data_IF_515869941310
#
_entry.id   IF_515869941310
#
_cell.length_a   1.000
_cell.length_b   1.000
_cell.length_c   1.000
_cell.angle_alpha   90.00
_cell.angle_beta   90.00
_cell.angle_gamma   90.00
#
_symmetry.space_group_name_H-M   'P 1'
#
loop_
_entity.id
_entity.type
_entity.pdbx_description
1 polymer ?
#
# COMPACT_ATOMS: atom_id res chain seq x y z
N UNK A 1 2.93 -18.94 0.84
CA UNK A 1 4.75 -18.94 0.61
C UNK A 1 5.03 -19.17 -0.67
N UNK A 2 5.47 -18.00 -1.19
CA UNK A 2 6.36 -18.17 -2.28
C UNK A 2 7.78 -18.17 -2.41
N UNK A 3 8.43 -19.25 -2.04
CA UNK A 3 9.91 -19.51 -2.51
C UNK A 3 10.81 -19.35 -4.04
N UNK A 4 11.09 -18.19 -4.00
CA UNK A 4 11.74 -18.34 -6.11
C UNK A 4 13.50 -17.90 -5.74
N UNK A 5 13.63 -19.62 -6.15
CA UNK A 5 15.38 -19.43 -6.65
C UNK A 5 15.46 -18.81 -7.94
N UNK A 6 15.76 -17.47 -7.82
CA UNK A 6 15.83 -16.80 -9.29
C UNK A 6 17.13 -16.11 -9.41
N UNK A 7 18.20 -17.15 -9.51
CA UNK A 7 19.15 -16.46 -10.00
C UNK A 7 18.91 -16.05 -11.65
N UNK A 8 18.99 -14.71 -11.85
CA UNK A 8 18.98 -14.17 -13.31
C UNK A 8 20.13 -14.21 -13.78
N UNK A 9 21.27 -14.47 -13.02
CA UNK A 9 22.39 -14.10 -13.03
C UNK A 9 23.04 -15.82 -12.36
N UNK A 10 24.41 -16.73 -13.07
CA UNK A 10 24.58 -17.30 -12.10
C UNK A 10 25.67 -17.13 -10.99
N UNK A 11 26.00 -15.60 -10.85
CA UNK A 11 26.70 -14.80 -9.69
C UNK A 11 26.07 -14.94 -9.04
N UNK A 12 24.78 -14.89 -8.70
CA UNK A 12 23.76 -14.13 -7.94
C UNK A 12 23.15 -15.04 -6.94
N UNK A 13 23.92 -15.39 -5.89
CA UNK A 13 23.84 -16.70 -4.43
C UNK A 13 22.24 -15.89 -3.62
N UNK A 14 21.21 -15.71 -4.11
CA UNK A 14 19.98 -15.20 -3.54
C UNK A 14 18.88 -15.99 -3.25
N UNK A 15 18.21 -16.11 -2.32
CA UNK A 15 17.07 -17.13 -1.84
C UNK A 15 15.96 -15.62 -2.14
N UNK A 16 15.15 -15.90 -2.90
CA UNK A 16 13.84 -14.40 -2.51
C UNK A 16 12.78 -15.91 -1.94
N UNK A 17 12.20 -14.80 -0.87
CA UNK A 17 11.05 -15.48 -0.12
C UNK A 17 10.15 -14.32 0.08
N UNK A 18 8.98 -14.79 -0.42
CA UNK A 18 7.65 -14.14 -0.76
C UNK A 18 6.36 -14.58 0.18
N UNK A 19 5.94 -13.75 1.18
CA UNK A 19 5.02 -14.27 2.38
C UNK A 19 4.46 -13.08 2.53
N UNK A 20 2.80 -13.39 2.78
CA UNK A 20 1.80 -12.47 3.37
C UNK A 20 1.61 -13.49 4.73
N UNK A 21 2.09 -12.41 5.67
CA UNK A 21 1.86 -12.77 7.34
C UNK A 21 0.34 -12.98 7.34
N UNK A 22 -0.50 -12.28 7.02
CA UNK A 22 -1.94 -12.30 7.10
C UNK A 22 -2.96 -13.23 6.46
N UNK A 23 -1.80 -14.08 6.28
CA UNK A 23 -2.60 -15.70 5.06
C UNK A 23 -1.63 -16.66 5.02
N UNK A 24 -0.58 -16.63 5.84
CA UNK A 24 0.23 -17.60 6.68
C UNK A 24 0.46 -17.97 7.81
N UNK A 25 0.24 -19.41 8.08
CA UNK A 25 1.39 -19.59 9.43
C UNK A 25 2.42 -19.09 9.51
N UNK A 26 2.99 -18.43 10.13
CA UNK A 26 4.25 -17.77 10.55
C UNK A 26 5.18 -18.76 11.33
N UNK A 27 4.71 -19.01 12.42
CA UNK A 27 5.28 -20.58 12.87
C UNK A 27 5.78 -21.25 12.18
N UNK A 28 5.20 -21.81 11.16
CA UNK A 28 5.41 -23.18 10.21
C UNK A 28 6.56 -22.40 8.96
N UNK A 29 6.32 -20.94 8.72
CA UNK A 29 7.33 -20.68 7.64
C UNK A 29 8.97 -20.36 8.18
N UNK A 30 8.71 -19.95 9.68
CA UNK A 30 9.86 -19.73 10.51
C UNK A 30 10.57 -21.21 10.47
N UNK A 31 10.08 -22.54 10.71
CA UNK A 31 10.29 -23.63 11.28
C UNK A 31 11.00 -23.80 9.63
N UNK A 32 10.61 -23.77 8.43
CA UNK A 32 11.06 -24.40 7.40
C UNK A 32 12.45 -23.73 6.86
N UNK A 33 12.18 -22.23 7.36
CA UNK A 33 13.68 -21.68 6.45
C UNK A 33 14.67 -22.32 7.60
N UNK A 34 14.39 -22.06 8.79
CA UNK A 34 15.72 -22.62 9.90
C UNK A 34 15.86 -23.65 9.31
N UNK A 35 14.73 -24.96 8.84
CA UNK A 35 15.21 -25.99 8.67
C UNK A 35 16.05 -26.30 7.51
N UNK A 36 15.75 -25.42 6.41
CA UNK A 36 16.08 -25.42 5.37
C UNK A 36 17.52 -24.71 4.93
N UNK A 37 17.73 -23.87 6.14
CA UNK A 37 19.37 -22.85 6.08
C UNK A 37 20.18 -23.24 7.51
N UNK A 38 19.45 -23.68 8.50
CA UNK A 38 20.39 -24.47 9.27
C UNK A 38 20.48 -23.54 10.39
N UNK A 39 19.93 -22.21 10.56
CA UNK A 39 20.39 -20.83 11.11
C UNK A 39 18.85 -20.56 11.54
N UNK A 40 19.38 -19.81 12.75
CA UNK A 40 18.27 -18.89 13.56
C UNK A 40 17.63 -17.98 12.71
N UNK A 41 16.42 -18.22 12.65
CA UNK A 41 15.63 -17.00 11.78
C UNK A 41 15.68 -15.44 11.47
N UNK A 42 16.76 -14.94 13.40
CA UNK A 42 17.43 -14.04 13.60
C UNK A 42 18.14 -13.49 13.09
N UNK A 43 19.33 -14.23 12.71
CA UNK A 43 20.63 -14.62 11.67
C UNK A 43 20.28 -14.82 10.66
N UNK A 44 19.08 -14.92 9.42
CA UNK A 44 18.82 -15.13 8.14
C UNK A 44 18.35 -13.74 7.85
N UNK A 45 17.67 -13.07 9.33
CA UNK A 45 16.58 -11.50 8.51
C UNK A 45 17.85 -11.12 9.18
N UNK A 46 18.54 -10.34 9.95
CA UNK A 46 19.76 -9.82 9.69
C UNK A 46 20.53 -9.53 8.33
N UNK A 47 21.05 -11.02 7.62
CA UNK A 47 21.44 -10.90 6.39
C UNK A 47 20.62 -10.52 5.56
N UNK A 48 19.76 -10.56 5.48
CA UNK A 48 18.42 -10.73 4.79
C UNK A 48 18.41 -9.36 3.95
N UNK A 49 17.87 -9.29 2.64
CA UNK A 49 17.25 -7.51 1.92
C UNK A 49 15.82 -8.08 2.04
N UNK A 50 15.17 -7.00 2.57
CA UNK A 50 13.56 -7.22 2.08
C UNK A 50 13.25 -5.86 0.97
N UNK A 51 13.11 -6.96 -0.40
CA UNK A 51 12.87 -6.12 -1.05
C UNK A 51 11.57 -5.64 -1.60
N UNK A 52 10.55 -5.62 -0.61
CA UNK A 52 9.52 -5.02 -0.81
C UNK A 52 8.79 -5.69 0.36
N UNK A 53 8.04 -4.37 0.97
CA UNK A 53 7.36 -4.50 2.37
C UNK A 53 6.01 -3.79 1.73
N UNK A 54 4.98 -4.76 2.30
CA UNK A 54 3.31 -3.92 1.85
C UNK A 54 2.94 -4.19 3.07
N UNK A 55 2.35 -2.97 3.17
CA UNK A 55 1.46 -2.51 4.65
C UNK A 55 -0.25 -1.88 3.53
N UNK A 56 -1.26 -2.55 3.89
CA UNK A 56 -2.10 -2.19 3.63
C UNK A 56 -3.34 -1.48 4.66
N UNK A 57 -4.11 -0.97 4.26
CA UNK A 57 -5.45 -0.60 5.10
C UNK A 57 -6.68 -0.66 4.28
N UNK A 58 -8.06 -1.39 4.93
CA UNK A 58 -9.46 -1.56 4.02
C UNK A 58 -10.47 -0.51 4.76
N UNK A 59 -11.05 0.44 3.70
CA UNK A 59 -11.70 0.93 3.55
C UNK A 59 -13.35 0.69 3.14
N UNK A 60 -14.30 0.36 4.54
CA UNK A 60 -15.25 -0.30 4.14
C UNK A 60 -16.67 0.84 3.75
N UNK A 61 -17.39 0.12 2.94
CA UNK A 61 -18.82 0.67 2.46
C UNK A 61 -18.63 2.54 1.62
N UNK A 62 -17.06 2.45 0.84
CA UNK A 62 -16.73 3.47 -0.07
C UNK A 62 -16.14 2.83 -1.05
N UNK A 63 -16.81 3.11 -2.19
CA UNK A 63 -15.94 2.62 -3.94
C UNK A 63 -14.27 3.74 -4.13
N UNK A 64 -13.45 2.82 -4.46
CA UNK A 64 -11.93 3.52 -4.25
C UNK A 64 -12.08 4.37 -5.36
N UNK A 65 -12.99 4.72 -6.25
CA UNK A 65 -12.99 5.10 -7.18
C UNK A 65 -13.42 7.02 -6.97
N UNK A 66 -14.07 6.92 -5.83
CA UNK A 66 -14.64 8.09 -5.08
C UNK A 66 -13.74 8.28 -4.22
N UNK A 67 -12.51 8.22 -3.59
CA UNK A 67 -11.56 8.11 -2.88
C UNK A 67 -10.50 9.06 -3.75
N UNK A 68 -10.03 10.06 -2.75
CA UNK A 68 -9.39 11.15 -3.35
C UNK A 68 -7.85 11.40 -2.56
N UNK A 69 -6.85 11.27 -3.24
CA UNK A 69 -5.56 11.25 -2.17
C UNK A 69 -4.75 12.34 -2.56
N UNK A 70 -4.41 13.17 -1.10
CA UNK A 70 -3.31 13.95 -0.60
C UNK A 70 -2.47 13.89 -0.51
N UNK A 71 -1.12 14.25 -0.48
CA UNK A 71 -0.18 13.60 0.37
C UNK A 71 0.95 13.36 -0.86
N UNK A 72 0.87 12.91 -2.04
CA UNK A 72 2.02 12.43 -3.21
C UNK A 72 1.53 13.94 -4.16
N UNK A 73 2.99 14.21 -4.79
CA UNK A 73 3.08 14.73 -5.92
C UNK A 73 3.23 14.04 -6.95
N UNK A 74 2.05 12.81 -7.60
CA UNK A 74 2.40 11.49 -8.42
C UNK A 74 1.24 11.66 -8.92
N UNK A 75 1.52 11.22 -10.48
CA UNK A 75 -0.09 10.89 -11.59
C UNK A 75 -0.32 9.72 -10.86
N UNK A 76 -1.24 9.60 -11.13
CA UNK A 76 -2.11 8.00 -11.06
C UNK A 76 -2.15 7.31 -12.43
N UNK A 77 -1.61 5.66 -12.60
CA UNK A 77 -1.75 5.02 -13.45
C UNK A 77 -2.91 3.83 -13.42
N UNK A 78 -3.87 4.08 -14.40
CA UNK A 78 -5.29 2.87 -13.86
C UNK A 78 -4.55 1.68 -14.85
N UNK A 79 -4.28 0.57 -14.02
CA UNK A 79 -4.27 -0.65 -14.51
C UNK A 79 -5.80 -1.35 -14.77
N UNK A 80 -6.57 -1.99 -15.66
CA UNK A 80 -7.67 -2.66 -15.92
C UNK A 80 -7.47 -4.12 -16.19
N UNK A 81 -7.61 -4.80 -15.05
CA UNK A 81 -7.71 -6.20 -15.44
C UNK A 81 -9.06 -6.45 -15.12
N UNK A 82 -9.39 -8.47 -15.78
CA UNK A 82 -10.70 -8.86 -14.84
C UNK A 82 -10.99 -8.98 -13.77
N UNK A 83 -10.24 -8.69 -12.70
CA UNK A 83 -10.21 -8.28 -11.38
C UNK A 83 -10.72 -6.98 -10.78
N UNK A 84 -10.84 -5.91 -11.76
CA UNK A 84 -11.25 -4.48 -11.76
C UNK A 84 -9.69 -3.76 -12.15
N UNK A 85 -10.40 -2.48 -11.26
CA UNK A 85 -9.70 -1.22 -11.40
C UNK A 85 -8.42 -1.32 -10.63
N UNK A 86 -7.29 -0.97 -10.99
CA UNK A 86 -6.11 -0.44 -9.80
C UNK A 86 -5.88 0.93 -10.10
N UNK A 87 -5.66 1.67 -9.06
CA UNK A 87 -5.06 3.11 -9.17
C UNK A 87 -3.68 2.74 -8.47
N UNK A 88 -2.40 3.14 -9.36
CA UNK A 88 -1.09 3.28 -9.10
C UNK A 88 -0.79 4.69 -8.85
N UNK A 89 -0.20 4.93 -7.91
CA UNK A 89 0.46 6.19 -7.39
C UNK A 89 1.94 6.30 -7.16
N UNK A 90 2.76 6.82 -8.09
CA UNK A 90 3.81 6.77 -8.42
C UNK A 90 4.26 5.56 -9.46
N UNK A 91 5.55 5.69 -9.80
CA UNK A 91 6.28 5.20 -10.63
C UNK A 91 6.77 3.92 -10.38
N UNK A 92 7.09 2.57 -11.42
CA UNK A 92 7.46 0.72 -10.97
C UNK A 92 8.81 1.02 -10.18
N UNK A 93 9.41 2.07 -10.52
CA UNK A 93 10.79 2.05 -10.10
C UNK A 93 10.87 2.74 -8.92
N UNK A 94 10.26 3.89 -8.66
CA UNK A 94 9.97 4.77 -6.89
C UNK A 94 10.32 3.70 -6.07
N UNK A 95 10.92 4.02 -5.03
CA UNK A 95 10.66 3.71 -3.82
C UNK A 95 10.16 3.68 -2.63
N UNK A 96 8.76 3.79 -3.43
CA UNK A 96 7.59 3.89 -2.74
C UNK A 96 6.25 3.97 -4.10
N UNK A 97 5.49 3.18 -3.74
CA UNK A 97 3.89 2.81 -4.61
C UNK A 97 2.88 2.60 -3.59
N UNK A 98 2.24 3.66 -3.74
CA UNK A 98 0.80 2.96 -3.18
C UNK A 98 -0.58 3.01 -4.27
N UNK A 99 -1.51 1.72 -3.80
CA UNK A 99 -1.84 0.87 -4.60
C UNK A 99 -3.64 1.18 -4.00
N UNK A 100 -4.03 1.36 -5.39
CA UNK A 100 -5.89 1.28 -4.45
C UNK A 100 -6.72 1.05 -5.47
N UNK A 101 -7.53 0.10 -4.99
CA UNK A 101 -8.32 -1.20 -5.70
C UNK A 101 -9.50 -1.68 -4.90
N UNK A 102 -10.57 -2.10 -5.44
CA UNK A 102 -11.80 -2.53 -4.81
C UNK A 102 -11.05 -4.20 -4.74
N UNK A 103 -11.25 -4.29 -3.25
CA UNK A 103 -10.35 -5.60 -2.81
C UNK A 103 -11.25 -6.85 -2.70
N UNK A 104 -12.60 -6.26 -2.95
CA UNK A 104 -13.60 -7.80 -2.76
C UNK A 104 -13.73 -8.19 -4.44
N UNK A 105 -13.58 -7.69 -5.65
CA UNK A 105 -13.50 -7.65 -6.91
C UNK A 105 -12.36 -8.23 -6.85
N UNK A 106 -10.77 -8.23 -6.58
CA UNK A 106 -9.73 -8.94 -6.32
C UNK A 106 -9.86 -9.81 -5.54
N UNK A 107 -10.55 -10.60 -4.55
CA UNK A 107 -10.32 -11.83 -4.09
C UNK A 107 -11.75 -12.56 -5.29
N UNK A 108 -12.79 -11.97 -5.44
CA UNK A 108 -13.48 -13.06 -6.74
C UNK A 108 -12.48 -13.54 -7.73
N UNK A 109 -11.95 -12.30 -8.13
CA UNK A 109 -10.92 -12.76 -9.61
C UNK A 109 -9.73 -13.69 -8.98
N UNK A 110 -9.29 -13.59 -7.96
CA UNK A 110 -8.38 -14.50 -6.80
C UNK A 110 -8.63 -15.93 -7.14
N UNK A 111 -10.34 -15.91 -6.49
CA UNK A 111 -11.19 -17.05 -6.46
C UNK A 111 -11.47 -18.16 -7.48
N UNK A 112 -11.53 -17.26 -8.26
CA UNK A 112 -11.65 -17.87 -9.75
C UNK A 112 -10.87 -18.93 -10.38
N UNK A 113 -9.83 -18.42 -10.32
CA UNK A 113 -8.44 -18.92 -10.50
C UNK A 113 -7.31 -20.73 -9.35
N UNK A 114 -8.42 -20.26 -8.44
CA UNK A 114 -8.37 -21.26 -7.19
C UNK A 114 -8.51 -22.36 -6.67
N UNK A 115 -8.45 -23.31 -5.82
CA UNK A 115 -9.34 -24.63 -5.59
C UNK A 115 -10.02 -24.36 -4.26
N UNK A 116 -11.50 -24.93 -4.58
CA UNK A 116 -12.61 -24.66 -3.66
C UNK A 116 -11.81 -24.32 -2.22
N UNK A 117 -10.87 -25.45 -1.50
CA UNK A 117 -10.13 -25.33 -0.43
C UNK A 117 -9.29 -24.21 -0.39
N UNK A 118 -9.16 -23.45 -1.41
CA UNK A 118 -7.62 -22.25 -1.09
C UNK A 118 -8.51 -20.69 -1.16
N UNK A 119 -10.09 -21.15 -1.30
CA UNK A 119 -10.72 -19.74 -1.71
C UNK A 119 -10.66 -19.08 -0.41
N UNK A 120 -10.17 -17.65 -0.60
CA UNK A 120 -10.41 -16.69 0.35
C UNK A 120 -12.15 -16.37 0.84
N UNK A 121 -12.71 -16.11 1.82
CA UNK A 121 -13.80 -15.90 2.29
C UNK A 121 -14.29 -14.08 1.56
N UNK A 122 -15.36 -14.23 0.92
CA UNK A 122 -15.62 -13.12 0.37
C UNK A 122 -16.17 -12.27 1.22
N UNK A 123 -15.88 -10.64 1.39
CA UNK A 123 -16.13 -9.49 2.77
C UNK A 123 -17.42 -8.99 2.45
N UNK A 124 -18.64 -8.70 3.37
CA UNK A 124 -20.14 -9.26 3.55
C UNK A 124 -20.47 -7.49 2.67
N UNK A 125 -19.59 -6.67 2.69
CA UNK A 125 -19.62 -5.43 2.75
C UNK A 125 -18.65 -4.78 1.27
N UNK A 126 -18.60 -3.89 0.58
CA UNK A 126 -17.54 -3.08 0.03
C UNK A 126 -16.48 -2.79 0.41
N UNK A 127 -15.08 -3.49 -0.08
CA UNK A 127 -14.10 -3.22 0.73
C UNK A 127 -13.21 -2.62 -0.43
N UNK A 128 -12.85 -0.99 -0.17
CA UNK A 128 -11.57 -0.51 -1.06
C UNK A 128 -10.28 -0.90 -0.31
N UNK A 129 -9.18 -1.55 -0.87
CA UNK A 129 -7.77 -1.21 0.06
C UNK A 129 -7.11 -0.35 -0.47
N UNK A 130 -6.29 0.52 0.55
CA UNK A 130 -5.22 1.52 -0.02
C UNK A 130 -3.79 0.27 0.49
N UNK A 131 -2.81 -0.37 -0.37
CA UNK A 131 -1.78 -0.61 -0.29
C UNK A 131 -0.39 0.74 -0.44
N UNK A 132 0.32 0.71 0.80
CA UNK A 132 1.81 0.73 0.15
C UNK A 132 2.73 -0.38 0.54
N UNK A 133 3.33 0.07 -1.04
CA UNK A 133 4.25 -0.48 -1.21
C UNK A 133 5.97 -0.15 -1.04
N UNK A 134 6.63 -0.53 -0.09
CA UNK A 134 8.45 -0.09 -0.32
C UNK A 134 8.88 -0.82 -0.64
N UNK A 135 10.05 -0.18 -1.24
CA UNK A 135 10.48 -1.17 -2.24
C UNK A 135 12.11 -1.08 -2.35
N UNK A 136 12.62 0.10 -1.95
CA UNK A 136 13.66 0.76 -1.26
C UNK A 136 13.48 1.74 0.07
N UNK A 137 14.38 1.86 0.71
CA UNK A 137 14.10 2.76 1.78
C UNK A 137 14.85 4.56 1.32
N UNK A 138 14.60 5.36 1.79
CA UNK A 138 14.90 7.07 1.70
C UNK A 138 15.71 7.08 0.84
N UNK A 139 16.91 6.87 0.35
CA UNK A 139 17.82 7.39 0.25
C UNK A 139 18.43 6.47 -1.43
N UNK A 140 17.32 5.37 -1.26
CA UNK A 140 17.26 4.28 -2.35
C UNK A 140 18.18 3.29 -1.81
N UNK A 141 18.84 3.03 -0.80
CA UNK A 141 19.54 2.24 -0.46
C UNK A 141 18.58 0.50 0.01
N UNK A 142 18.88 -0.28 0.19
CA UNK A 142 18.48 -1.92 0.52
C UNK A 142 17.55 -1.82 2.04
N UNK A 143 16.15 -2.16 1.89
CA UNK A 143 15.25 -2.06 3.31
C UNK A 143 16.09 -3.59 4.31
N UNK A 144 16.40 -3.07 5.20
CA UNK A 144 16.69 -4.24 5.84
C UNK A 144 15.54 -4.16 7.35
N UNK A 145 16.40 -6.04 7.94
CA UNK A 145 15.54 -5.91 9.00
C UNK A 145 14.96 -4.68 9.92
N UNK A 146 16.42 -4.00 10.42
CA UNK A 146 16.59 -3.07 11.46
C UNK A 146 16.08 -1.50 10.89
N UNK A 147 16.51 -1.31 9.49
CA UNK A 147 15.67 0.07 8.94
C UNK A 147 14.07 -0.37 8.85
N UNK A 148 13.56 -1.62 8.25
CA UNK A 148 12.44 -1.39 8.48
C UNK A 148 11.54 -1.16 9.19
N UNK A 149 11.81 -1.56 10.37
CA UNK A 149 11.53 -0.68 11.93
C UNK A 149 11.04 0.67 11.82
N UNK A 150 12.45 1.16 11.19
CA UNK A 150 12.48 2.56 11.05
C UNK A 150 11.98 3.25 10.17
N UNK A 151 11.27 2.63 9.09
CA UNK A 151 10.85 2.88 7.87
C UNK A 151 9.72 4.02 8.03
N UNK A 152 8.69 3.84 9.50
CA UNK A 152 7.83 4.67 9.37
C UNK A 152 8.43 6.38 9.55
N UNK A 153 9.53 6.44 9.88
CA UNK A 153 10.07 7.52 10.49
C UNK A 153 9.71 8.38 8.96
N UNK A 154 9.85 7.90 7.89
CA UNK A 154 9.73 8.69 6.38
C UNK A 154 8.92 8.16 5.44
N UNK A 155 7.48 7.84 6.41
CA UNK A 155 6.46 8.01 6.03
C UNK A 155 5.72 9.88 5.60
N UNK A 156 5.36 10.24 4.57
CA UNK A 156 4.67 11.38 4.36
C UNK A 156 3.33 10.80 4.24
N UNK A 157 2.53 11.34 5.11
CA UNK A 157 0.84 11.36 5.89
C UNK A 157 0.54 11.60 4.37
N UNK A 158 -0.04 10.68 4.23
CA UNK A 158 -1.54 10.64 2.74
C UNK A 158 -2.66 11.30 3.87
N UNK A 159 -3.83 11.55 2.95
CA UNK A 159 -4.97 11.99 3.29
C UNK A 159 -5.51 11.59 2.52
N UNK A 160 -6.84 10.70 2.87
CA UNK A 160 -7.97 10.23 2.21
C UNK A 160 -9.23 10.90 2.46
N UNK A 161 -9.74 11.52 1.40
CA UNK A 161 -10.79 12.09 1.79
C UNK A 161 -12.14 11.58 0.22
N UNK A 162 -13.19 11.26 0.85
CA UNK A 162 -14.62 11.07 0.60
C UNK A 162 -15.50 11.97 0.24
N UNK A 163 -15.47 12.51 -1.07
CA UNK A 163 -15.90 13.80 -1.34
C UNK A 163 -16.99 13.49 -2.24
N UNK A 164 -18.71 14.12 -1.29
CA UNK A 164 -19.70 14.24 -2.40
C UNK A 164 -19.78 14.36 -3.09
N UNK A 165 -20.86 13.53 -4.11
CA UNK A 165 -20.30 13.99 -6.03
C UNK A 165 -20.96 15.17 -6.36
N UNK A 166 -21.74 15.84 -4.72
CA UNK A 166 -22.29 16.98 -4.73
C UNK A 166 -21.04 18.05 -5.32
N UNK A 167 -21.30 19.21 -6.06
CA UNK A 167 -20.70 20.55 -6.15
C UNK A 167 -20.96 21.40 -5.24
N UNK A 168 -21.80 21.23 -4.34
CA UNK A 168 -22.38 22.30 -3.09
C UNK A 168 -21.29 22.91 -2.35
N UNK A 169 -20.94 24.30 -2.47
CA UNK A 169 -19.75 24.74 -0.96
C UNK A 169 -18.09 24.83 -2.01
N UNK A 170 -18.53 23.92 -3.30
CA UNK A 170 -17.30 24.60 -4.28
C UNK A 170 -17.23 25.35 -5.77
N UNK A 171 -16.25 26.24 -5.26
CA UNK A 171 -16.40 26.70 -6.91
C UNK A 171 -16.29 26.11 -7.96
N UNK A 172 -16.65 26.65 -9.10
CA UNK A 172 -16.51 26.33 -10.56
C UNK A 172 -15.34 25.43 -10.90
N UNK A 173 -14.45 26.81 -10.21
CA UNK A 173 -12.51 25.95 -9.94
C UNK A 173 -12.54 24.88 -9.48
N UNK A 174 -12.73 24.94 -8.39
CA UNK A 174 -12.75 23.67 -6.80
C UNK A 174 -13.30 22.40 -7.35
N UNK A 175 -14.57 22.66 -8.23
CA UNK A 175 -15.30 21.56 -9.23
C UNK A 175 -14.16 21.03 -10.50
N UNK A 176 -13.73 21.76 -11.23
CA UNK A 176 -12.83 21.15 -11.88
C UNK A 176 -11.70 20.74 -11.38
N UNK A 177 -11.10 21.15 -10.16
CA UNK A 177 -9.61 20.31 -9.65
C UNK A 177 -10.49 19.35 -9.01
N UNK A 178 -11.25 18.97 -8.84
CA UNK A 178 -11.92 17.53 -8.07
C UNK A 178 -12.09 16.81 -9.51
N UNK A 179 -12.70 17.23 -10.68
CA UNK A 179 -12.86 16.46 -11.27
C UNK A 179 -11.13 15.68 -12.10
N UNK A 180 -10.09 16.55 -12.06
CA UNK A 180 -8.81 16.20 -12.25
C UNK A 180 -8.48 15.39 -11.29
N UNK A 181 -8.66 15.49 -10.35
CA UNK A 181 -7.64 14.95 -8.65
C UNK A 181 -8.88 13.36 -8.62
N UNK A 182 -9.81 13.09 -9.91
CA UNK A 182 -10.14 11.47 -10.07
C UNK A 182 -9.03 10.82 -10.86
N UNK A 183 -8.09 11.90 -11.59
CA UNK A 183 -7.05 11.06 -12.82
C UNK A 183 -5.55 11.49 -11.57
N UNK A 184 -5.56 11.86 -10.98
CA UNK A 184 -3.96 12.30 -10.49
C UNK A 184 -4.07 12.61 -8.72
N UNK A 185 -3.26 12.74 -8.47
CA UNK A 185 -3.66 13.34 -7.20
C UNK A 185 -3.75 14.92 -6.68
N UNK A 186 -4.40 15.11 -5.26
CA UNK A 186 -4.88 16.55 -5.50
C UNK A 186 -3.71 17.27 -4.85
N UNK A 187 -2.62 17.07 -4.84
CA UNK A 187 -1.74 17.82 -4.87
C UNK A 187 -1.19 18.31 -6.39
N UNK A 188 -1.15 17.41 -7.13
CA UNK A 188 -0.82 17.36 -8.68
C UNK A 188 -2.16 18.25 -9.06
N UNK A 189 -3.28 17.70 -9.41
CA UNK A 189 -4.70 18.47 -9.45
C UNK A 189 -4.67 20.47 -9.04
N UNK A 190 -4.11 20.66 -7.69
CA UNK A 190 -4.47 21.94 -7.30
C UNK A 190 -2.87 22.37 -7.25
N UNK A 191 -2.13 21.90 -8.44
CA UNK A 191 -0.09 22.70 -8.65
C UNK A 191 -0.44 23.76 -9.18
N UNK A 192 -1.29 24.45 -9.76
CA UNK A 192 -1.78 25.50 -10.52
C UNK A 192 -2.38 26.64 -9.65
N UNK A 193 -2.76 26.16 -8.67
CA UNK A 193 -3.71 27.13 -7.70
C UNK A 193 -2.83 27.84 -6.76
N UNK A 194 -3.42 29.48 -6.47
CA UNK A 194 -2.46 29.83 -6.20
C UNK A 194 -2.78 29.88 -4.67
N UNK A 195 -1.76 30.10 -3.90
CA UNK A 195 -1.32 28.97 -2.55
C UNK A 195 -2.45 29.11 -1.65
N UNK A 196 -3.06 30.53 -1.51
CA UNK A 196 -3.98 30.99 -0.52
C UNK A 196 -5.30 30.22 -0.53
N UNK A 197 -5.84 30.12 -1.81
CA UNK A 197 -6.72 29.68 -2.60
C UNK A 197 -6.20 27.96 -2.10
N UNK A 198 -4.96 27.74 -2.65
CA UNK A 198 -5.06 26.28 -2.40
C UNK A 198 -5.44 25.73 -1.04
N UNK A 199 -4.85 26.93 -0.19
CA UNK A 199 -5.04 26.18 1.14
C UNK A 199 -6.31 26.44 1.62
N UNK A 200 -7.14 27.50 1.22
CA UNK A 200 -8.75 27.63 1.14
C UNK A 200 -9.23 26.21 1.21
N UNK A 201 -9.03 26.09 -0.52
CA UNK A 201 -9.82 24.51 -0.51
C UNK A 201 -9.38 23.19 0.15
N UNK A 202 -8.02 23.42 0.28
CA UNK A 202 -8.05 21.93 0.86
C UNK A 202 -8.38 21.73 2.72
N UNK A 203 -8.52 23.33 3.09
CA UNK A 203 -9.47 23.48 4.22
C UNK A 203 -10.62 23.08 4.05
N UNK A 204 -11.32 23.76 2.88
CA UNK A 204 -12.59 23.17 2.90
C UNK A 204 -12.73 21.39 2.33
N UNK A 205 -11.90 20.49 2.08
CA UNK A 205 -12.02 19.27 2.15
C UNK A 205 -11.84 18.55 3.51
N UNK A 206 -11.21 19.31 4.59
CA UNK A 206 -10.70 18.59 5.43
C UNK A 206 -12.07 17.77 6.33
N UNK A 207 -13.20 18.60 6.00
CA UNK A 207 -14.98 18.08 6.79
C UNK A 207 -15.20 17.46 6.33
N UNK A 208 -14.50 16.66 4.62
CA UNK A 208 -14.63 15.13 3.90
C UNK A 208 -13.67 14.52 4.06
N UNK A 209 -12.53 14.48 4.99
CA UNK A 209 -11.41 13.67 5.30
C UNK A 209 -11.79 12.26 5.74
N UNK A 210 -12.05 11.37 5.37
CA UNK A 210 -12.39 9.64 6.00
C UNK A 210 -11.39 9.15 6.88
N UNK A 211 -10.29 9.80 6.13
CA UNK A 211 -9.19 9.41 7.18
C UNK A 211 -7.64 9.93 6.74
N UNK A 212 -7.04 10.21 8.12
CA UNK A 212 -5.37 10.64 8.09
C UNK A 212 -4.71 9.60 8.61
N UNK A 213 -3.76 9.27 7.76
CA UNK A 213 -2.80 8.42 8.17
C UNK A 213 -2.21 8.09 9.30
N UNK A 214 -1.93 9.47 9.88
CA UNK A 214 -0.98 9.84 11.30
C UNK A 214 -2.46 8.47 12.66
N UNK A 215 -3.21 8.76 12.24
CA UNK A 215 -4.21 8.34 12.88
C UNK A 215 -4.71 6.86 13.37
N UNK A 216 -4.19 6.34 12.48
CA UNK A 216 -4.47 4.74 12.28
C UNK A 216 -2.91 3.92 13.62
N UNK A 217 -2.48 4.67 13.95
CA UNK A 217 -1.23 4.66 14.77
C UNK A 217 -0.47 3.23 13.84
N UNK A 218 -0.37 3.48 12.44
CA UNK A 218 0.28 2.80 11.62
C UNK A 218 2.02 2.33 11.85
N UNK A 219 2.87 3.26 12.16
CA UNK A 219 4.14 3.14 12.33
C UNK A 219 3.97 1.82 13.86
N UNK A 220 3.35 2.13 14.88
CA UNK A 220 3.13 0.92 15.51
C UNK A 220 3.18 -0.44 15.39
N UNK A 221 1.82 -0.02 13.94
CA UNK A 221 1.41 -1.89 13.95
C UNK A 221 2.26 -2.28 13.10
N UNK A 222 2.95 -1.20 12.45
CA UNK A 222 4.15 -1.82 11.38
C UNK A 222 5.69 -2.44 12.21
N UNK A 223 5.85 -1.83 13.43
CA UNK A 223 7.12 -2.18 14.05
C UNK A 223 6.05 -3.50 14.46
N UNK A 224 4.84 -3.27 15.12
CA UNK A 224 4.38 -4.61 16.47
C UNK A 224 4.28 -6.06 15.73
N UNK A 225 4.10 -5.91 13.88
CA UNK A 225 4.22 -6.69 12.75
C UNK A 225 5.13 -7.38 12.68
N UNK A 226 6.28 -6.42 12.76
CA UNK A 226 8.10 -6.98 11.90
C UNK A 226 8.90 -7.71 13.56
N UNK A 227 7.81 -6.82 14.60
CA UNK A 227 8.97 -7.51 16.25
C UNK A 227 8.48 -8.90 16.19
N UNK A 228 6.92 -9.33 15.87
CA UNK A 228 6.35 -10.69 16.22
C UNK A 228 6.56 -11.45 15.14
N UNK A 229 7.97 -11.31 14.37
CA UNK A 229 8.42 -12.38 13.21
C UNK A 229 9.35 -12.86 14.02
N UNK A 230 10.00 -12.47 15.11
CA UNK A 230 11.29 -12.67 14.99
C UNK A 230 10.52 -13.45 16.95
N UNK A 231 10.01 -12.74 17.83
CA UNK A 231 9.63 -13.19 18.90
C UNK A 231 8.71 -15.02 18.89
N UNK A 232 8.76 -15.46 17.93
CA UNK A 232 8.28 -17.09 17.84
C UNK A 232 8.94 -17.96 18.16
#
# INVERSE_FOLDING_TARGET
MLIQLSPRDLTWNFVRVSVNPDKTDWPLVVEHLVGIFNEPIRALLDRSRITLLETAFDIYGVPHEDLYVYGMRTNKTTAIFDGGNNFYFGVQGAHRVYVHYDKRKHITYDNSKRPLQGREPLPNQSISRIEIRHKRANQGEAITFQNAVELHKYFRPISIFHIPKTTQGFTVEEGLRLKVAKYESLIVATKKMPRRQKENFIGKLKKYRFFLFKDINFEQQLERALCRLIEI
#
